data_IF_135941389329
#
_entry.id   IF_135941389329
#
_cell.length_a   1.000
_cell.length_b   1.000
_cell.length_c   1.000
_cell.angle_alpha   90.00
_cell.angle_beta   90.00
_cell.angle_gamma   90.00
#
_symmetry.space_group_name_H-M   'P 1'
#
loop_
_entity.id
_entity.type
_entity.pdbx_description
1 polymer ?
#
# COMPACT_ATOMS: atom_id res chain seq x y z
N UNK A 1 -8.45 9.95 14.01
CA UNK A 1 -8.33 9.15 13.13
C UNK A 1 -6.98 9.19 12.27
N UNK A 2 -6.03 8.50 12.73
CA UNK A 2 -4.44 8.76 12.43
C UNK A 2 -4.50 9.17 10.94
N UNK A 3 -3.39 9.79 10.47
CA UNK A 3 -3.43 10.01 8.91
C UNK A 3 -2.85 8.99 8.49
N UNK A 4 -3.96 8.48 7.38
CA UNK A 4 -2.76 6.74 6.87
C UNK A 4 -1.40 7.08 6.43
N UNK A 5 -0.96 8.41 6.53
CA UNK A 5 0.69 8.06 7.01
C UNK A 5 1.18 7.84 8.17
N UNK A 6 0.68 8.17 9.30
CA UNK A 6 1.13 7.53 10.50
C UNK A 6 0.93 5.94 10.86
N UNK A 7 0.12 5.13 9.92
CA UNK A 7 -0.30 3.85 9.73
C UNK A 7 0.65 3.40 9.13
N UNK A 8 1.62 4.20 7.94
CA UNK A 8 2.48 4.02 6.90
C UNK A 8 4.10 3.65 8.42
N UNK A 9 4.05 4.35 8.63
CA UNK A 9 5.10 4.36 9.87
C UNK A 9 5.44 3.24 11.03
N UNK A 10 4.21 3.00 10.94
CA UNK A 10 4.19 1.65 12.15
C UNK A 10 3.99 -0.13 11.65
N UNK A 11 4.06 -0.30 10.09
CA UNK A 11 3.80 -1.10 9.43
C UNK A 11 4.91 -2.16 9.41
N UNK A 12 4.74 -3.25 9.79
CA UNK A 12 6.22 -4.19 10.22
C UNK A 12 6.11 -4.94 8.99
N UNK A 13 7.11 -6.21 9.03
CA UNK A 13 6.76 -6.81 7.89
C UNK A 13 6.23 -8.21 8.43
N UNK A 14 5.21 -8.79 7.77
CA UNK A 14 4.27 -9.68 8.18
C UNK A 14 3.39 -9.43 8.87
N UNK A 15 2.46 -7.88 8.75
CA UNK A 15 1.75 -7.78 9.29
C UNK A 15 0.59 -8.00 8.28
N UNK A 16 -0.56 -8.16 8.81
CA UNK A 16 -1.79 -7.89 7.94
C UNK A 16 -2.44 -7.14 7.54
N UNK A 17 -2.55 -6.22 6.31
CA UNK A 17 -2.55 -5.28 5.81
C UNK A 17 -3.73 -5.03 4.99
N UNK A 18 -4.80 -4.39 5.22
CA UNK A 18 -5.93 -4.06 4.38
C UNK A 18 -5.94 -2.70 3.87
N UNK A 19 -5.81 -2.24 2.21
CA UNK A 19 -6.30 -1.11 1.71
C UNK A 19 -7.20 -0.79 1.51
N UNK A 20 -8.20 0.04 1.61
CA UNK A 20 -9.10 0.51 0.96
C UNK A 20 -8.86 1.44 -0.06
N UNK A 21 -9.38 1.46 -1.38
CA UNK A 21 -9.55 2.59 -2.66
C UNK A 21 -10.56 3.46 -2.42
N UNK A 22 -10.17 5.00 -3.21
CA UNK A 22 -11.29 5.63 -2.79
C UNK A 22 -12.45 5.41 -4.14
N UNK A 23 -12.32 3.99 -4.86
CA UNK A 23 -13.62 3.63 -5.50
C UNK A 23 -14.35 2.23 -4.98
N UNK A 24 -14.02 1.89 -3.46
CA UNK A 24 -14.35 1.13 -2.78
C UNK A 24 -14.07 -0.32 -3.01
N UNK A 25 -13.38 -0.39 -3.86
CA UNK A 25 -11.90 -1.97 -3.89
C UNK A 25 -11.01 -1.97 -2.62
N UNK A 26 -10.48 -2.79 -2.30
CA UNK A 26 -9.95 -3.13 -0.83
C UNK A 26 -8.93 -4.33 -1.76
N UNK A 27 -7.69 -4.27 -1.13
CA UNK A 27 -6.46 -5.40 -1.10
C UNK A 27 -6.29 -5.62 0.27
N UNK A 28 -6.03 -7.00 0.12
CA UNK A 28 -5.40 -7.58 1.75
C UNK A 28 -4.59 -8.26 1.58
N UNK A 29 -3.51 -8.72 2.57
CA UNK A 29 -2.59 -9.30 2.60
C UNK A 29 -1.24 -9.14 3.57
N UNK A 30 -0.38 -9.74 3.68
CA UNK A 30 0.89 -10.00 4.83
C UNK A 30 1.78 -8.48 3.82
N UNK A 31 2.40 -7.60 4.68
CA UNK A 31 3.26 -7.13 4.42
C UNK A 31 4.59 -7.59 3.97
N UNK A 32 4.90 -7.63 2.65
CA UNK A 32 6.31 -8.13 2.05
C UNK A 32 6.47 -7.11 0.92
N UNK A 33 8.04 -6.65 0.38
CA UNK A 33 8.88 -5.63 1.95
C UNK A 33 7.98 -4.26 1.80
N UNK A 34 9.01 -3.54 2.64
CA UNK A 34 8.64 -2.27 2.97
C UNK A 34 9.52 -1.57 2.74
N UNK A 35 9.82 -0.12 2.21
CA UNK A 35 10.57 0.10 1.63
C UNK A 35 10.44 1.84 2.09
N UNK A 36 11.27 2.23 3.37
CA UNK A 36 10.36 3.97 3.57
C UNK A 36 11.82 5.02 4.35
N UNK A 37 11.79 5.67 3.82
CA UNK A 37 12.47 6.87 3.60
C UNK A 37 11.92 8.01 4.50
N UNK A 38 12.49 8.65 5.83
CA UNK A 38 11.43 9.11 6.29
C UNK A 38 11.78 11.08 5.38
N UNK A 39 10.99 11.58 5.53
CA UNK A 39 10.52 12.76 5.00
C UNK A 39 11.06 12.66 3.41
N UNK A 40 11.19 11.65 2.70
CA UNK A 40 11.56 11.15 1.06
C UNK A 40 9.98 10.31 0.78
N UNK A 41 10.65 9.12 0.95
CA UNK A 41 8.91 8.01 0.10
C UNK A 41 9.12 6.93 1.43
N UNK A 42 8.13 6.57 0.74
CA UNK A 42 7.09 5.18 1.56
C UNK A 42 6.93 3.92 0.35
N UNK A 43 7.04 3.18 0.31
CA UNK A 43 7.10 1.76 -0.66
C UNK A 43 6.47 0.70 0.58
N UNK A 44 5.16 0.47 0.69
CA UNK A 44 4.44 -1.14 1.06
C UNK A 44 4.64 -2.26 -0.23
N UNK A 45 4.89 -3.48 -0.35
CA UNK A 45 4.09 -4.31 -1.07
C UNK A 45 3.59 -5.05 -0.23
N UNK A 46 2.42 -5.53 -0.44
CA UNK A 46 1.47 -6.67 -0.06
C UNK A 46 0.99 -7.52 -0.72
N UNK A 47 1.37 -8.76 -0.11
CA UNK A 47 0.91 -10.48 -1.14
C UNK A 47 -0.12 -10.69 -0.61
N UNK A 48 -1.54 -10.16 -1.36
CA UNK A 48 -2.71 -10.53 -1.61
C UNK A 48 -3.47 -11.70 -1.78
N UNK A 49 -4.23 -12.02 -0.77
CA UNK A 49 -4.57 -13.29 -1.27
C UNK A 49 -5.72 -13.11 -2.28
N UNK A 50 -5.43 -13.39 -3.61
CA UNK A 50 -6.21 -12.68 -4.75
C UNK A 50 -6.34 -13.78 -5.72
N UNK A 51 -7.07 -14.49 -6.55
CA UNK A 51 -6.68 -15.30 -7.35
C UNK A 51 -5.92 -14.95 -8.54
N UNK A 52 -6.17 -13.32 -9.09
CA UNK A 52 -5.54 -13.39 -10.11
C UNK A 52 -4.64 -12.14 -9.87
N UNK A 53 -4.15 -11.62 -8.58
CA UNK A 53 -3.40 -10.57 -7.89
C UNK A 53 -2.47 -10.70 -7.36
N UNK A 54 -0.96 -10.75 -7.60
CA UNK A 54 0.14 -11.87 -7.27
C UNK A 54 0.51 -10.42 -6.12
N UNK A 55 0.92 -9.15 -6.40
CA UNK A 55 1.42 -8.39 -5.77
C UNK A 55 0.76 -7.27 -5.37
N UNK A 56 0.45 -6.18 -4.53
CA UNK A 56 -0.07 -4.77 -4.38
C UNK A 56 1.13 -4.36 -3.78
N UNK A 57 1.17 -2.81 -4.51
CA UNK A 57 2.00 -2.18 -4.12
C UNK A 57 1.76 -1.04 -3.06
N UNK A 58 1.61 -0.14 -2.48
CA UNK A 58 1.22 1.29 -1.87
C UNK A 58 2.52 2.05 -1.79
N UNK A 59 2.72 3.19 -2.31
CA UNK A 59 3.87 4.10 -2.34
C UNK A 59 3.14 5.61 -2.43
N UNK A 60 4.03 6.35 -1.62
CA UNK A 60 3.53 8.17 -1.50
C UNK A 60 4.83 8.34 -1.38
N UNK A 61 4.98 9.71 -1.52
CA UNK A 61 6.09 10.59 -1.52
C UNK A 61 5.97 11.88 -0.80
N UNK A 62 6.85 12.68 0.32
CA UNK A 62 7.14 13.86 0.99
C UNK A 62 7.47 14.64 0.52
N UNK A 63 6.38 15.99 -0.26
CA UNK A 63 6.52 17.00 -0.75
C UNK A 63 6.20 18.38 0.43
N UNK A 64 7.34 18.84 0.76
CA UNK A 64 8.02 19.73 1.75
C UNK A 64 7.00 19.71 2.88
N UNK A 65 7.49 18.32 3.56
CA UNK A 65 7.08 17.78 4.85
C UNK A 65 5.55 17.56 4.37
N UNK A 66 4.83 17.24 3.51
CA UNK A 66 3.52 16.69 3.71
C UNK A 66 3.96 15.81 2.55
N UNK A 67 2.96 14.43 2.94
CA UNK A 67 3.29 13.66 2.48
C UNK A 67 1.90 13.33 1.08
N UNK A 68 2.02 12.72 0.13
CA UNK A 68 0.71 12.76 -1.10
C UNK A 68 0.07 11.59 -0.49
N UNK A 69 -1.46 11.40 -1.08
CA UNK A 69 -2.36 10.68 -0.98
C UNK A 69 -1.67 9.32 -1.90
N UNK A 70 -1.48 8.43 -1.03
CA UNK A 70 -0.61 7.17 -1.28
C UNK A 70 -1.32 6.24 -2.49
N UNK A 71 -0.81 6.24 -3.79
CA UNK A 71 -1.12 5.35 -4.97
C UNK A 71 -1.17 3.65 -4.65
N UNK A 72 -1.59 3.44 -4.82
CA UNK A 72 -2.32 1.50 -4.98
C UNK A 72 -1.55 1.05 -6.42
N UNK A 73 -0.67 0.31 -6.56
CA UNK A 73 -0.63 -0.89 -7.92
C UNK A 73 -0.53 -2.00 -8.01
N UNK A 74 -1.10 -3.02 -8.74
CA UNK A 74 -1.01 -4.48 -8.64
C UNK A 74 -0.34 -4.84 -9.53
N UNK A 75 -0.19 -6.25 -9.43
CA UNK A 75 0.57 -7.04 -10.47
C UNK A 75 0.13 -8.50 -10.36
N UNK A 76 -1.03 -8.78 -11.57
CA UNK A 76 -1.47 -9.72 -11.99
C UNK A 76 -0.72 -11.10 -12.83
N UNK A 77 -0.80 -12.10 -12.65
CA UNK A 77 -0.81 -13.44 -12.79
C UNK A 77 -0.69 -13.08 -14.39
N UNK A 78 0.82 -13.23 -15.06
CA UNK A 78 0.78 -13.02 -16.90
C UNK A 78 0.62 -11.55 -16.75
N UNK A 79 0.84 -10.52 -15.73
CA UNK A 79 0.53 -8.98 -16.68
C UNK A 79 2.40 -8.69 -16.78
N UNK A 80 2.63 -8.22 -18.36
CA UNK A 80 3.88 -7.78 -18.39
C UNK A 80 4.77 -6.73 -17.10
N UNK A 81 4.10 -5.98 -16.65
CA UNK A 81 4.10 -4.69 -16.15
C UNK A 81 3.02 -4.49 -15.01
N UNK A 82 3.05 -3.45 -14.23
CA UNK A 82 2.40 -3.15 -13.14
C UNK A 82 1.23 -2.43 -13.19
N UNK A 83 -0.09 -2.69 -13.19
CA UNK A 83 -1.17 -1.56 -13.58
C UNK A 83 -1.72 -0.61 -11.99
N UNK A 84 -1.88 0.42 -12.39
CA UNK A 84 -2.29 1.64 -11.70
C UNK A 84 -3.91 1.02 -10.87
N UNK A 85 -4.05 0.66 -9.86
CA UNK A 85 -5.54 0.74 -9.12
C UNK A 85 -6.09 1.52 -8.83
N UNK A 86 -5.46 2.59 -7.90
CA UNK A 86 -6.01 4.13 -8.05
C UNK A 86 -5.30 4.74 -6.29
N UNK A 87 -6.01 5.43 -5.61
CA UNK A 87 -5.22 6.23 -4.85
C UNK A 87 -6.03 5.43 -3.69
N UNK A 88 -5.27 5.45 -2.34
CA UNK A 88 -5.83 5.01 -1.44
C UNK A 88 -6.61 5.45 -0.62
N UNK A 89 -7.67 5.58 0.57
CA UNK A 89 -8.45 6.30 0.83
C UNK A 89 -8.02 5.64 2.23
N UNK A 90 -8.11 4.11 3.03
CA UNK A 90 -7.80 3.98 4.24
C UNK A 90 -6.82 2.69 4.30
N UNK A 91 -6.23 2.60 5.53
CA UNK A 91 -5.60 1.85 5.64
C UNK A 91 -5.49 0.76 7.37
N UNK A 92 -5.64 -0.41 7.23
CA UNK A 92 -5.71 -1.12 8.90
C UNK A 92 -4.73 -2.05 8.85
N UNK A 93 -4.39 -2.37 9.98
CA UNK A 93 -3.24 -2.98 10.35
C UNK A 93 -3.65 -4.06 11.30
N UNK A 94 -3.67 -5.22 10.83
CA UNK A 94 -3.83 -6.44 12.09
C UNK A 94 -2.29 -6.87 12.40
N UNK A 95 -2.26 -7.37 13.81
CA UNK A 95 -0.99 -8.23 14.40
C UNK A 95 -1.29 -9.85 14.01
#
# INVERSE_FOLDING_TARGET
MESFTETLEVVTLGNHVRIELKDGRAFEGPASPIDYMPDDRFRLEIEPRHEKIRRCEISAVCVDGSWTTPEVRHYSLGDEDWTVAGEALDMEITR
#
